data_IF_825468096330
#
_entry.id   IF_825468096330
#
_cell.length_a   1.000
_cell.length_b   1.000
_cell.length_c   1.000
_cell.angle_alpha   90.00
_cell.angle_beta   90.00
_cell.angle_gamma   90.00
#
_symmetry.space_group_name_H-M   'P 1'
#
loop_
_entity.id
_entity.type
_entity.pdbx_description
1 polymer ?
#
# COMPACT_ATOMS: atom_id res chain seq x y z
N UNK A 1 -14.91 -3.95 -6.72
CA UNK A 1 -14.03 -3.26 -7.49
C UNK A 1 -14.02 -1.61 -6.87
N UNK A 2 -13.26 -1.47 -5.01
CA UNK A 2 -13.17 -0.51 -4.47
C UNK A 2 -12.15 -0.59 -3.41
N UNK A 3 -11.31 -0.45 -3.64
CA UNK A 3 -10.24 0.06 -2.91
C UNK A 3 -9.11 1.10 -2.64
N UNK A 4 -8.62 0.82 -4.06
CA UNK A 4 -7.10 1.87 -3.81
C UNK A 4 -7.36 3.14 -4.55
N UNK A 5 -8.52 3.70 -5.09
CA UNK A 5 -8.54 4.70 -5.70
C UNK A 5 -8.70 6.19 -4.88
N UNK A 6 -9.28 5.10 -3.38
CA UNK A 6 -9.92 6.05 -2.53
C UNK A 6 -8.34 7.28 -1.61
N UNK A 7 -7.66 6.07 -1.88
CA UNK A 7 -6.19 6.90 -1.31
C UNK A 7 -5.21 7.84 -1.70
N UNK A 8 -5.73 8.26 -2.94
CA UNK A 8 -5.44 9.04 -3.81
C UNK A 8 -4.21 8.49 -4.36
N UNK A 9 -3.85 7.18 -4.18
CA UNK A 9 -2.71 6.15 -4.38
C UNK A 9 -2.95 5.77 -6.08
N UNK A 10 -1.94 6.52 -7.19
CA UNK A 10 -2.36 5.32 -8.41
C UNK A 10 -1.08 4.04 -8.80
N UNK A 11 -2.23 3.14 -9.00
CA UNK A 11 -1.05 1.88 -9.15
C UNK A 11 -0.23 2.08 -10.68
N UNK A 12 0.61 1.80 -10.13
CA UNK A 12 1.86 1.85 -10.82
C UNK A 12 1.91 0.48 -11.90
N UNK A 13 2.03 -0.79 -11.25
CA UNK A 13 1.80 -1.86 -11.90
C UNK A 13 1.50 -2.82 -10.28
N UNK A 14 0.95 -4.37 -11.32
CA UNK A 14 0.48 -5.13 -10.95
C UNK A 14 0.91 -6.43 -11.04
N UNK A 15 2.11 -7.20 -10.25
CA UNK A 15 2.62 -8.35 -10.10
C UNK A 15 1.94 -9.50 -9.45
N UNK A 16 2.03 -10.84 -10.01
CA UNK A 16 2.83 -10.88 -10.92
C UNK A 16 2.04 -11.53 -12.06
N UNK A 17 0.15 -11.22 -12.04
CA UNK A 17 -1.01 -10.78 -13.13
C UNK A 17 -1.36 -10.43 -13.60
N UNK A 18 -0.91 -10.39 -15.37
CA UNK A 18 -1.41 -9.64 -16.20
C UNK A 18 -0.19 -8.83 -16.46
N UNK A 19 1.11 -8.96 -16.15
CA UNK A 19 2.10 -8.40 -16.88
C UNK A 19 3.36 -8.77 -17.71
N UNK A 20 3.20 -7.95 -18.73
CA UNK A 20 4.49 -8.14 -20.19
C UNK A 20 5.63 -7.83 -19.23
N UNK A 21 6.63 -8.60 -19.44
CA UNK A 21 7.91 -8.72 -18.92
C UNK A 21 8.64 -7.42 -19.42
N UNK A 22 8.21 -6.64 -20.43
CA UNK A 22 8.54 -5.50 -20.74
C UNK A 22 8.41 -4.29 -19.90
N UNK A 23 7.20 -4.38 -18.90
CA UNK A 23 6.99 -3.39 -18.12
C UNK A 23 7.74 -3.70 -16.61
N UNK A 24 8.21 -4.39 -16.46
CA UNK A 24 9.33 -4.06 -15.33
C UNK A 24 9.88 -3.55 -15.13
N UNK A 25 10.74 -2.66 -16.23
CA UNK A 25 11.05 -1.43 -16.20
C UNK A 25 10.65 -0.17 -15.52
N UNK A 26 8.84 -0.66 -15.31
CA UNK A 26 8.27 0.23 -14.80
C UNK A 26 8.44 0.52 -13.26
N UNK A 27 8.62 -0.87 -12.31
CA UNK A 27 8.49 -1.24 -11.53
C UNK A 27 9.11 -0.24 -10.17
N UNK A 28 10.16 0.83 -10.53
CA UNK A 28 11.28 1.53 -9.79
C UNK A 28 10.31 2.60 -9.85
N UNK A 29 9.42 3.07 -11.07
CA UNK A 29 8.61 4.09 -10.87
C UNK A 29 7.50 4.25 -9.66
N UNK A 30 7.74 3.27 -9.10
CA UNK A 30 6.46 3.28 -7.93
C UNK A 30 7.53 3.13 -6.55
N UNK A 31 6.22 4.47 -5.91
CA UNK A 31 6.93 5.13 -4.62
C UNK A 31 6.76 3.95 -3.07
N UNK A 32 6.19 2.55 -3.42
CA UNK A 32 5.74 1.81 -2.23
C UNK A 32 5.31 0.76 -3.19
N UNK A 33 6.13 -0.73 -2.49
CA UNK A 33 5.30 -2.22 -2.87
C UNK A 33 4.03 -2.42 -1.87
N UNK A 34 3.10 -2.99 -2.43
CA UNK A 34 1.81 -3.33 -1.26
C UNK A 34 2.08 -4.86 -2.09
N UNK A 35 2.21 -6.02 -0.76
CA UNK A 35 2.09 -7.08 -1.14
C UNK A 35 1.17 -8.09 0.05
N UNK A 36 0.04 -7.64 0.00
CA UNK A 36 -1.20 -8.33 0.48
C UNK A 36 -1.42 -9.77 1.00
N UNK A 37 -0.79 -10.75 0.26
CA UNK A 37 -0.32 -12.32 0.59
C UNK A 37 1.28 -12.28 0.57
N UNK A 38 1.93 -12.41 1.60
CA UNK A 38 3.72 -12.53 1.86
C UNK A 38 4.03 -13.93 0.78
N UNK A 39 3.28 -14.61 0.40
CA UNK A 39 3.23 -15.72 -0.48
C UNK A 39 3.27 -15.54 -2.05
N UNK A 40 2.52 -14.65 -2.12
CA UNK A 40 3.07 -13.93 -3.48
C UNK A 40 3.98 -12.30 -3.53
N UNK A 41 5.13 -12.47 -4.15
CA UNK A 41 5.40 -11.07 -4.23
C UNK A 41 6.60 -10.55 -3.10
N UNK A 42 6.07 -10.89 -2.12
CA UNK A 42 7.50 -10.77 -0.78
C UNK A 42 8.76 -10.67 -1.04
N UNK A 43 9.49 -11.78 -1.83
CA UNK A 43 10.50 -11.56 -2.39
C UNK A 43 10.84 -10.75 -3.09
N UNK A 44 10.36 -10.29 -4.24
CA UNK A 44 9.81 -9.01 -5.18
C UNK A 44 10.22 -8.09 -4.84
N UNK A 45 9.44 -7.93 -3.57
CA UNK A 45 9.14 -6.43 -2.88
C UNK A 45 10.45 -6.33 -1.69
N UNK A 46 10.81 -7.06 -1.07
CA UNK A 46 12.28 -7.28 -0.42
C UNK A 46 13.46 -6.66 -1.62
N UNK A 47 13.32 -7.90 -3.08
CA UNK A 47 14.56 -7.01 -3.61
C UNK A 47 14.35 -5.78 -4.28
N UNK A 48 13.14 -5.35 -4.10
CA UNK A 48 12.97 -3.69 -4.71
C UNK A 48 13.37 -2.46 -3.64
N UNK A 49 12.82 -2.99 -2.41
CA UNK A 49 13.43 -2.37 -1.21
C UNK A 49 15.11 -2.08 -1.32
N UNK A 50 15.21 -3.33 -1.23
CA UNK A 50 17.28 -3.65 -1.07
C UNK A 50 18.10 -2.89 -2.62
N UNK A 51 17.47 -3.35 -3.96
CA UNK A 51 17.96 -2.38 -5.14
C UNK A 51 17.48 -1.31 -5.19
N UNK A 52 16.54 -0.84 -5.01
CA UNK A 52 15.91 0.74 -5.37
C UNK A 52 15.69 1.47 -4.25
N UNK A 53 15.61 0.80 -3.23
CA UNK A 53 15.26 1.75 -2.20
C UNK A 53 13.61 1.72 -1.83
N UNK A 54 13.12 0.94 -2.33
CA UNK A 54 11.55 1.03 -2.33
C UNK A 54 10.65 0.58 -1.78
N UNK A 55 10.14 1.31 -0.23
CA UNK A 55 9.68 0.36 0.70
C UNK A 55 8.06 -0.61 0.53
N UNK A 56 8.46 -1.55 1.52
CA UNK A 56 7.43 -2.55 1.25
C UNK A 56 6.61 -2.38 2.32
N UNK A 57 5.23 -2.62 1.89
CA UNK A 57 4.00 -2.62 3.27
C UNK A 57 3.59 -4.79 2.95
N UNK A 58 3.81 -5.02 3.54
CA UNK A 58 3.66 -6.74 3.79
C UNK A 58 2.04 -6.86 4.71
N UNK A 59 1.74 -6.22 5.37
CA UNK A 59 0.62 -6.07 6.48
C UNK A 59 -0.58 -6.72 5.55
N UNK A 60 -1.34 -7.95 5.78
CA UNK A 60 -2.42 -8.72 4.93
C UNK A 60 -3.52 -7.64 5.30
N UNK A 61 -4.31 -7.41 4.87
CA UNK A 61 -5.70 -6.49 5.14
C UNK A 61 -6.44 -7.98 5.77
N UNK A 62 -6.49 -7.83 6.94
CA UNK A 62 -7.15 -9.08 7.12
C UNK A 62 -8.39 -9.17 8.79
N UNK A 63 -9.34 -9.07 8.66
CA UNK A 63 -10.20 -8.00 10.26
C UNK A 63 -9.47 -6.85 10.07
N UNK A 64 -10.12 -6.00 11.34
CA UNK A 64 -10.17 -4.68 11.65
C UNK A 64 -8.67 -4.07 11.90
N UNK A 65 -8.18 -4.89 12.89
CA UNK A 65 -6.49 -4.55 13.17
C UNK A 65 -5.73 -4.56 12.22
N UNK A 66 -5.71 -5.47 11.21
CA UNK A 66 -4.60 -5.92 10.23
C UNK A 66 -4.98 -4.51 8.95
N UNK A 67 -6.31 -4.02 8.99
CA UNK A 67 -6.36 -3.63 7.90
C UNK A 67 -6.33 -1.98 8.41
N UNK A 68 -7.05 -2.06 9.97
CA UNK A 68 -6.50 -0.46 10.27
C UNK A 68 -4.65 -0.34 10.25
N UNK A 69 -3.70 -0.80 10.24
CA UNK A 69 -2.39 -1.12 10.63
C UNK A 69 -1.93 -1.14 9.28
N UNK A 70 -2.74 -1.59 8.14
CA UNK A 70 -1.98 -1.59 6.57
C UNK A 70 -2.75 -0.13 5.96
N UNK A 71 -3.56 0.44 6.45
CA UNK A 71 -3.80 1.77 5.93
C UNK A 71 -2.79 2.75 6.70
N UNK A 72 -2.63 2.53 7.40
CA UNK A 72 -2.06 3.25 8.89
C UNK A 72 -0.48 3.76 8.27
N UNK A 73 0.24 2.37 8.04
CA UNK A 73 1.41 2.06 6.98
C UNK A 73 1.56 2.70 5.78
N UNK A 74 0.39 3.02 4.64
CA UNK A 74 0.25 3.13 3.36
C UNK A 74 0.20 4.77 3.93
N UNK A 75 -0.56 4.94 4.73
CA UNK A 75 -0.39 6.44 5.01
C UNK A 75 1.13 7.49 5.21
N UNK A 76 1.45 6.50 6.33
CA UNK A 76 2.99 6.97 6.41
C UNK A 76 3.65 6.94 5.18
N UNK A 77 3.70 6.46 4.36
CA UNK A 77 4.40 5.98 2.86
C UNK A 77 3.79 7.46 2.33
N UNK A 78 2.81 7.34 2.10
CA UNK A 78 2.28 8.62 1.41
C UNK A 78 2.64 9.96 1.86
N UNK A 79 2.82 10.34 3.30
CA UNK A 79 2.76 11.22 4.29
C UNK A 79 4.06 11.76 3.94
N UNK A 80 5.23 10.84 3.92
CA UNK A 80 6.69 11.16 4.21
C UNK A 80 7.00 11.74 2.63
N UNK A 81 6.51 11.76 1.57
CA UNK A 81 6.13 12.25 0.07
C UNK A 81 5.43 13.60 0.15
N UNK A 82 4.63 14.03 1.00
CA UNK A 82 4.04 15.22 1.04
C UNK A 82 4.84 16.01 1.37
N UNK A 83 5.55 16.95 0.72
CA UNK A 83 5.71 18.63 1.30
C UNK A 83 5.01 19.37 2.02
N UNK A 84 3.90 19.16 2.05
CA UNK A 84 3.03 19.54 3.54
C UNK A 84 2.14 18.41 4.29
N UNK A 85 2.41 18.65 5.21
CA UNK A 85 0.90 17.40 5.89
C UNK A 85 -0.30 17.68 5.06
N UNK A 86 -1.04 16.53 5.14
CA UNK A 86 -2.28 16.77 3.94
C UNK A 86 -3.11 17.94 4.90
N UNK A 87 -3.39 18.60 4.15
CA UNK A 87 -4.46 20.31 5.24
C UNK A 87 -5.82 19.46 5.66
N UNK A 88 -6.08 18.16 5.76
CA UNK A 88 -6.88 17.60 6.08
C UNK A 88 -6.30 16.03 6.59
N UNK A 89 -5.49 15.65 8.49
CA UNK A 89 -5.34 14.67 8.38
C UNK A 89 -6.61 13.58 7.63
N UNK A 90 -6.76 12.58 7.17
CA UNK A 90 -7.94 11.73 7.01
C UNK A 90 -7.45 10.88 8.19
N UNK A 91 -8.63 11.35 9.27
CA UNK A 91 -8.38 10.73 10.02
C UNK A 91 -9.72 9.37 10.12
N UNK A 92 -8.66 8.08 9.60
CA UNK A 92 -9.60 7.23 9.52
C UNK A 92 -10.35 6.47 10.77
N UNK A 93 -9.85 6.99 12.02
CA UNK A 93 -10.19 6.16 12.64
C UNK A 93 -11.70 5.82 13.23
N UNK A 94 -12.60 7.18 12.57
CA UNK A 94 -14.14 6.96 12.20
C UNK A 94 -14.48 6.19 11.36
N UNK A 95 -13.95 5.63 10.64
CA UNK A 95 -13.95 4.27 9.49
C UNK A 95 -13.83 3.19 9.71
N UNK A 96 -12.35 3.00 11.05
CA UNK A 96 -12.59 1.91 11.83
C UNK A 96 -13.45 1.75 12.93
N UNK A 97 -14.18 2.90 13.81
CA UNK A 97 -14.92 2.79 14.51
C UNK A 97 -15.93 1.95 14.16
N UNK A 98 -16.62 2.47 12.81
CA UNK A 98 -18.05 2.05 12.00
C UNK A 98 -18.19 0.67 12.12
N UNK A 99 -17.15 0.09 11.69
CA UNK A 99 -16.62 -1.02 11.23
C UNK A 99 -15.90 -1.95 12.64
N UNK A 100 -16.19 -1.51 13.79
CA UNK A 100 -16.22 -2.84 15.02
C UNK A 100 -17.01 -2.44 15.98
N UNK A 101 -18.06 -1.06 15.44
CA UNK A 101 -19.20 -1.42 16.77
C UNK A 101 -20.18 -2.08 16.50
N UNK A 102 -19.93 -3.26 15.43
CA UNK A 102 -20.90 -4.08 15.31
C UNK A 102 -20.75 -5.61 15.85
N UNK A 103 -19.53 -5.73 16.42
CA UNK A 103 -18.77 -6.89 16.54
C UNK A 103 -19.18 -7.19 18.56
#
# INVERSE_FOLDING_TARGET
KRSSRDIGTRINQIIPEGEFVGNLNDLPKARFNFVPHREVGLMTAVYLDEEFGMPCISTTPAGIIDTAECIRQMQERVGKWASAPPKEKVDHEPYIDQHTRSV
#
